data_IF_370093423655
#
_entry.id   IF_370093423655
#
_cell.length_a   1.000
_cell.length_b   1.000
_cell.length_c   1.000
_cell.angle_alpha   90.00
_cell.angle_beta   90.00
_cell.angle_gamma   90.00
#
_symmetry.space_group_name_H-M   'P 1'
#
loop_
_entity.id
_entity.type
_entity.pdbx_description
1 polymer ?
#
# COMPACT_ATOMS: atom_id res chain seq x y z
N UNK A 1 11.28 0.36 19.67
CA UNK A 1 11.17 -0.28 20.39
C UNK A 1 11.38 -1.88 20.92
N UNK A 2 10.94 -3.20 20.10
CA UNK A 2 11.69 -4.37 20.21
C UNK A 2 12.95 -4.09 20.55
N UNK A 3 13.54 -3.50 20.06
CA UNK A 3 14.77 -3.78 20.51
C UNK A 3 15.62 -2.67 21.64
N UNK A 4 14.65 -2.05 21.79
CA UNK A 4 14.76 -1.15 23.14
C UNK A 4 13.83 -1.99 24.48
N UNK A 5 13.72 -2.92 24.30
CA UNK A 5 13.30 -4.38 25.22
C UNK A 5 11.68 -4.14 25.71
N UNK A 6 11.15 -2.99 25.05
CA UNK A 6 9.44 -3.30 24.94
C UNK A 6 8.77 -4.15 24.50
N UNK A 7 7.44 -4.85 25.61
CA UNK A 7 6.81 -5.75 25.29
C UNK A 7 5.62 -5.04 24.80
N UNK A 8 4.57 -5.18 23.77
CA UNK A 8 3.83 -4.18 23.27
C UNK A 8 2.57 -5.25 22.08
N UNK A 9 1.48 -5.17 22.23
CA UNK A 9 0.44 -5.76 21.07
C UNK A 9 -0.33 -4.61 20.59
N UNK A 10 -0.24 -4.60 19.46
CA UNK A 10 -0.34 -3.30 18.16
C UNK A 10 -2.14 -4.17 17.72
N UNK A 11 -2.83 -3.90 17.60
CA UNK A 11 -4.05 -3.73 16.81
C UNK A 11 -3.76 -3.38 15.03
N UNK A 12 -4.62 -3.79 14.19
CA UNK A 12 -4.49 -3.91 12.60
C UNK A 12 -4.19 -2.31 12.60
N UNK A 13 -3.61 -2.26 11.51
CA UNK A 13 -3.03 -0.99 10.78
C UNK A 13 -4.70 -0.08 9.90
N UNK A 14 -4.81 1.12 10.09
CA UNK A 14 -6.30 1.47 9.27
C UNK A 14 -5.98 2.85 8.53
N UNK A 15 -6.37 2.63 7.81
CA UNK A 15 -6.22 3.78 6.57
C UNK A 15 -6.64 4.77 6.99
N UNK A 16 -6.27 5.96 7.05
CA UNK A 16 -6.32 7.11 7.65
C UNK A 16 -7.58 8.47 6.61
N UNK A 17 -8.50 8.07 6.18
CA UNK A 17 -9.08 8.81 5.53
C UNK A 17 -9.46 10.42 5.67
N UNK A 18 -9.42 11.17 4.61
CA UNK A 18 -9.76 12.39 4.90
C UNK A 18 -10.86 13.42 3.87
N UNK A 19 -11.61 14.25 4.08
CA UNK A 19 -12.78 14.60 3.63
C UNK A 19 -12.13 15.89 2.63
N UNK A 20 -11.76 15.98 1.56
CA UNK A 20 -11.75 17.13 0.50
C UNK A 20 -12.70 17.70 -0.20
N UNK A 21 -13.34 18.34 -0.17
CA UNK A 21 -14.35 18.95 -0.99
C UNK A 21 -15.57 18.13 -1.14
N UNK A 22 -16.18 18.39 0.43
CA UNK A 22 -17.13 17.42 0.61
C UNK A 22 -16.90 15.52 0.14
N UNK A 23 -16.26 15.20 -0.06
CA UNK A 23 -15.66 13.48 -0.38
C UNK A 23 -14.66 13.13 0.10
N UNK A 24 -15.31 12.11 0.56
CA UNK A 24 -14.15 11.22 1.05
C UNK A 24 -13.13 10.49 0.47
N UNK A 25 -12.01 10.77 0.57
CA UNK A 25 -10.76 10.35 0.20
C UNK A 25 -9.24 10.04 0.88
N UNK A 26 -9.23 8.78 0.50
CA UNK A 26 -8.27 7.77 1.04
C UNK A 26 -6.55 7.67 0.22
N UNK A 27 -5.61 7.95 1.41
CA UNK A 27 -3.96 7.77 0.42
C UNK A 27 -3.56 7.16 -0.71
N UNK A 28 -3.09 7.52 -1.11
CA UNK A 28 -2.12 7.07 -2.60
C UNK A 28 -0.74 6.98 -2.48
N UNK A 29 -0.22 5.64 -2.84
CA UNK A 29 1.37 6.05 -2.54
C UNK A 29 1.64 5.29 -3.76
N UNK A 30 2.67 6.07 -4.54
CA UNK A 30 3.37 5.27 -5.78
C UNK A 30 4.57 4.42 -5.60
N UNK A 31 4.26 3.23 -6.61
CA UNK A 31 4.94 2.29 -6.17
C UNK A 31 5.73 1.97 -7.38
N UNK A 32 7.53 1.58 -7.22
CA UNK A 32 8.12 1.54 -8.06
C UNK A 32 8.62 -0.02 -7.71
N UNK A 33 8.66 -0.63 -8.66
CA UNK A 33 8.88 -2.23 -8.61
C UNK A 33 10.34 -2.55 -9.32
N UNK A 34 11.35 -3.27 -8.84
CA UNK A 34 12.03 -3.68 -10.53
C UNK A 34 12.21 -5.03 -9.92
N UNK A 35 11.60 -5.68 -11.28
CA UNK A 35 11.55 -7.33 -11.28
C UNK A 35 11.83 -8.11 -12.27
N UNK A 36 12.52 -9.00 -12.73
CA UNK A 36 12.64 -9.80 -13.81
C UNK A 36 11.63 -9.70 -14.86
N UNK A 37 11.41 -9.77 -16.02
CA UNK A 37 10.50 -9.51 -17.24
C UNK A 37 9.54 -10.84 -17.43
N UNK A 38 10.07 -12.24 -16.72
CA UNK A 38 9.27 -13.10 -16.42
C UNK A 38 8.45 -12.84 -15.11
N UNK A 39 8.51 -12.46 -14.23
CA UNK A 39 7.66 -12.03 -13.39
C UNK A 39 6.92 -10.90 -13.18
N UNK A 40 6.65 -10.00 -14.54
CA UNK A 40 6.03 -8.62 -14.70
C UNK A 40 4.75 -9.30 -15.01
N UNK A 41 4.20 -10.19 -15.38
CA UNK A 41 2.63 -10.40 -15.09
C UNK A 41 1.92 -10.70 -14.08
N UNK A 42 3.00 -11.07 -13.41
CA UNK A 42 2.34 -11.52 -12.28
C UNK A 42 2.10 -10.66 -11.08
N UNK A 43 3.55 -9.79 -11.06
CA UNK A 43 3.19 -8.58 -10.19
C UNK A 43 1.97 -7.57 -10.78
N UNK A 44 1.86 -7.48 -12.01
CA UNK A 44 0.67 -6.94 -12.61
C UNK A 44 -0.70 -6.95 -11.69
N UNK A 45 -0.68 -8.32 -11.97
CA UNK A 45 -1.88 -8.70 -11.90
C UNK A 45 -2.31 -8.32 -10.02
N UNK A 46 -1.12 -9.31 -9.19
CA UNK A 46 -1.14 -8.93 -7.76
C UNK A 46 -1.54 -6.85 -7.61
N UNK A 47 -1.00 -6.18 -8.13
CA UNK A 47 -1.17 -4.52 -7.76
C UNK A 47 -2.80 -4.68 -8.18
N UNK A 48 -2.92 -5.06 -9.55
CA UNK A 48 -4.58 -5.06 -9.70
C UNK A 48 -5.82 -5.24 -9.00
N UNK A 49 -5.55 -6.48 -8.17
CA UNK A 49 -6.15 -6.72 -7.45
C UNK A 49 -6.25 -6.04 -5.74
N UNK A 50 -5.01 -5.17 -5.77
CA UNK A 50 -4.64 -4.28 -4.45
C UNK A 50 -5.54 -3.08 -5.40
N UNK A 51 -5.70 -2.74 -6.25
CA UNK A 51 -6.56 -1.56 -6.71
C UNK A 51 -5.32 -0.64 -7.36
N UNK A 52 -3.96 -1.68 -7.68
CA UNK A 52 -2.89 -0.49 -8.19
C UNK A 52 -3.25 -0.19 -9.71
N UNK A 53 -3.00 1.20 -9.74
CA UNK A 53 -3.38 1.51 -11.40
C UNK A 53 -2.40 1.39 -12.25
N UNK A 54 -1.92 1.45 -13.62
CA UNK A 54 -0.52 1.97 -13.88
C UNK A 54 -0.13 3.06 -14.77
N UNK A 55 0.51 3.72 -14.09
CA UNK A 55 0.69 5.27 -14.35
C UNK A 55 2.06 5.01 -15.59
N UNK A 56 1.33 5.19 -16.52
CA UNK A 56 2.31 5.59 -18.13
C UNK A 56 3.27 6.63 -18.19
#
# INVERSE_FOLDING_TARGET
MRREGFELAVSRPKVIFREIDGRKQEPYENVTLDVEEQHQGSVMQALGERKGDLKT
#
